data_IF_813117968097
#
_entry.id   IF_813117968097
#
_cell.length_a   1.000
_cell.length_b   1.000
_cell.length_c   1.000
_cell.angle_alpha   90.00
_cell.angle_beta   90.00
_cell.angle_gamma   90.00
#
_symmetry.space_group_name_H-M   'P 1'
#
loop_
_entity.id
_entity.type
_entity.pdbx_description
1 polymer ?
#
# COMPACT_ATOMS: atom_id res chain seq x y z
N UNK A 1 0.29 -22.84 6.28
CA UNK A 1 0.29 -22.14 5.06
C UNK A 1 1.78 -21.19 5.56
N UNK A 2 2.65 -20.95 5.55
CA UNK A 2 3.98 -19.95 5.79
C UNK A 2 3.91 -18.56 5.38
N UNK A 3 4.15 -17.92 6.11
CA UNK A 3 4.52 -16.33 6.00
C UNK A 3 5.18 -15.58 5.05
N UNK A 4 6.06 -16.97 4.46
CA UNK A 4 6.64 -16.50 3.56
C UNK A 4 6.12 -17.02 1.81
N UNK A 5 5.12 -17.98 1.99
CA UNK A 5 4.51 -17.99 0.98
C UNK A 5 3.40 -16.82 0.98
N UNK A 6 2.93 -16.88 1.67
CA UNK A 6 2.16 -15.15 1.58
C UNK A 6 2.30 -14.15 1.16
N UNK A 7 4.01 -13.82 1.28
CA UNK A 7 4.94 -12.55 0.66
C UNK A 7 4.96 -13.13 -0.76
N UNK A 8 5.29 -14.01 -1.16
CA UNK A 8 5.20 -14.57 -2.40
C UNK A 8 4.19 -14.03 -3.12
N UNK A 9 2.93 -14.77 -2.63
CA UNK A 9 1.54 -14.62 -3.62
C UNK A 9 0.92 -12.99 -3.43
N UNK A 10 1.16 -12.45 -2.57
CA UNK A 10 0.94 -10.84 -2.74
C UNK A 10 2.05 -10.45 -3.57
N UNK A 11 3.33 -10.41 -3.35
CA UNK A 11 4.37 -10.32 -4.51
C UNK A 11 3.74 -10.36 -5.86
N UNK A 12 3.59 -11.78 -5.87
CA UNK A 12 2.62 -12.18 -7.52
C UNK A 12 2.13 -11.16 -7.70
N UNK A 13 1.07 -10.46 -6.99
CA UNK A 13 -0.14 -10.21 -7.19
C UNK A 13 -0.13 -9.01 -7.68
N UNK A 14 0.62 -8.26 -6.93
CA UNK A 14 1.58 -7.05 -7.26
C UNK A 14 2.11 -6.70 -8.67
N UNK A 15 3.12 -7.89 -9.18
CA UNK A 15 3.55 -7.88 -10.73
C UNK A 15 2.57 -8.28 -11.36
N UNK A 16 1.65 -9.46 -11.02
CA UNK A 16 0.41 -9.23 -11.91
C UNK A 16 -0.36 -7.89 -12.48
N UNK A 17 -0.72 -7.12 -11.21
CA UNK A 17 -1.47 -6.16 -11.47
C UNK A 17 -0.81 -4.98 -12.25
N UNK A 18 0.37 -4.65 -12.23
CA UNK A 18 1.49 -3.91 -12.40
C UNK A 18 1.17 -4.08 -13.78
N UNK A 19 1.73 -5.32 -14.17
CA UNK A 19 1.74 -5.68 -15.94
C UNK A 19 0.90 -5.38 -16.34
N UNK A 20 -0.35 -5.62 -15.69
CA UNK A 20 -1.90 -5.71 -16.74
C UNK A 20 -2.30 -3.86 -16.26
N UNK A 21 -2.43 -3.42 -15.81
CA UNK A 21 -1.90 -1.58 -15.34
C UNK A 21 -0.53 -1.11 -16.80
N UNK A 22 0.57 -2.07 -16.83
CA UNK A 22 1.58 -1.42 -17.90
C UNK A 22 0.52 -1.31 -19.30
N UNK A 23 0.04 -2.91 -19.36
CA UNK A 23 -0.45 -3.22 -21.36
C UNK A 23 -1.53 -2.01 -20.92
N UNK A 24 -2.71 -1.70 -20.02
CA UNK A 24 -3.51 -0.83 -20.45
C UNK A 24 -3.11 0.51 -20.43
N UNK A 25 -2.18 0.87 -20.13
CA UNK A 25 -1.31 2.02 -20.25
C UNK A 25 -0.72 2.61 -21.06
N UNK A 26 -0.64 1.19 -21.91
CA UNK A 26 0.41 1.60 -23.57
C UNK A 26 -0.98 1.41 -24.69
N UNK A 27 -2.27 0.58 -24.29
CA UNK A 27 -3.33 1.04 -24.93
C UNK A 27 -3.95 2.70 -24.88
N UNK A 28 -3.80 2.76 -23.73
CA UNK A 28 -4.39 4.38 -23.19
C UNK A 28 -3.70 5.24 -22.70
N UNK A 29 -2.59 6.29 -24.05
CA UNK A 29 -2.06 7.18 -23.24
C UNK A 29 -2.48 8.00 -23.00
N UNK A 30 -3.55 8.48 -23.08
CA UNK A 30 -4.23 9.76 -22.27
C UNK A 30 -4.77 9.29 -20.80
N UNK A 31 -4.44 8.40 -20.36
CA UNK A 31 -5.08 7.88 -18.81
C UNK A 31 -3.81 8.15 -17.50
N UNK A 32 -4.06 9.40 -17.53
CA UNK A 32 -3.19 10.23 -16.08
C UNK A 32 -3.45 8.86 -15.18
N UNK A 33 -2.90 9.08 -14.51
CA UNK A 33 -2.69 7.95 -13.24
C UNK A 33 -2.18 6.37 -13.46
N UNK A 34 -2.23 6.06 -14.75
CA UNK A 34 -1.81 4.82 -14.93
C UNK A 34 -0.50 4.26 -14.97
N UNK A 35 0.66 5.01 -14.94
CA UNK A 35 1.33 4.80 -14.92
C UNK A 35 2.24 5.12 -13.16
N UNK A 36 1.43 5.54 -12.58
CA UNK A 36 1.80 5.55 -11.03
C UNK A 36 1.31 4.47 -10.57
N UNK A 37 -0.08 4.02 -10.72
CA UNK A 37 -0.04 2.96 -10.59
C UNK A 37 0.72 1.36 -10.60
N UNK A 38 1.17 1.47 -11.80
CA UNK A 38 2.58 0.78 -12.11
C UNK A 38 3.26 0.80 -11.47
N UNK A 39 4.31 1.91 -11.18
CA UNK A 39 5.19 2.04 -10.27
C UNK A 39 5.03 1.49 -8.92
N UNK A 40 3.89 2.31 -8.38
CA UNK A 40 3.16 1.72 -7.56
C UNK A 40 3.07 -0.06 -6.69
N UNK A 41 2.45 -0.69 -7.69
CA UNK A 41 2.66 -2.42 -7.85
C UNK A 41 3.64 -2.98 -8.17
N UNK A 42 4.48 -2.33 -8.98
CA UNK A 42 6.03 -2.61 -8.92
C UNK A 42 7.03 -2.51 -7.71
N UNK A 43 7.16 -1.64 -7.24
CA UNK A 43 7.26 -1.25 -6.24
C UNK A 43 7.05 -2.11 -4.92
N UNK A 44 5.81 -2.43 -4.64
CA UNK A 44 5.04 -3.33 -3.60
C UNK A 44 5.44 -4.57 -3.93
N UNK A 45 5.24 -5.10 -4.86
CA UNK A 45 5.47 -6.52 -5.13
C UNK A 45 7.18 -6.82 -4.72
N UNK A 46 8.03 -6.08 -5.44
CA UNK A 46 9.63 -6.12 -4.65
C UNK A 46 10.06 -5.60 -3.50
N UNK A 47 9.27 -4.60 -2.68
CA UNK A 47 9.06 -5.06 -1.45
C UNK A 47 9.09 -6.14 -0.97
N UNK A 48 7.50 -6.87 -1.25
CA UNK A 48 7.06 -8.24 -0.68
C UNK A 48 8.20 -9.28 -0.81
N UNK A 49 8.97 -9.08 -2.05
CA UNK A 49 9.96 -10.32 -2.23
C UNK A 49 11.23 -10.42 -1.56
N UNK A 50 11.41 -9.45 -1.59
CA UNK A 50 12.64 -8.91 -0.08
C UNK A 50 12.03 -9.01 1.11
N UNK A 51 11.06 -8.97 1.64
CA UNK A 51 10.25 -9.47 3.09
C UNK A 51 10.29 -10.57 3.11
N UNK A 52 9.71 -11.64 1.98
CA UNK A 52 10.06 -13.02 2.35
C UNK A 52 11.33 -13.87 2.13
N UNK A 53 12.29 -12.97 1.53
CA UNK A 53 13.83 -13.65 1.35
C UNK A 53 14.10 -12.84 2.54
N UNK A 54 13.94 -12.24 3.45
CA UNK A 54 15.01 -11.55 4.65
C UNK A 54 15.50 -13.08 4.70
N UNK A 55 15.54 -13.91 4.90
CA UNK A 55 16.62 -15.09 5.86
C UNK A 55 17.39 -15.32 5.19
N UNK A 56 17.50 -14.60 3.51
CA UNK A 56 18.80 -14.77 2.76
C UNK A 56 19.52 -13.47 2.29
N UNK A 57 19.01 -12.50 2.80
CA UNK A 57 19.58 -10.79 2.96
C UNK A 57 20.22 -10.09 3.83
N UNK A 58 20.94 -9.43 3.86
CA UNK A 58 21.68 -8.51 4.29
C UNK A 58 20.85 -7.72 5.27
N UNK A 59 20.38 -7.45 6.19
CA UNK A 59 19.87 -6.56 6.86
C UNK A 59 19.07 -5.34 6.85
N UNK A 60 20.22 -4.82 5.94
CA UNK A 60 20.15 -3.28 4.97
C UNK A 60 19.33 -3.68 3.90
N UNK A 61 19.36 -4.30 3.31
CA UNK A 61 18.87 -5.06 2.14
C UNK A 61 17.10 -5.25 2.58
N UNK A 62 17.04 -6.67 3.32
CA UNK A 62 15.77 -7.19 4.02
C UNK A 62 14.83 -5.90 4.58
N UNK A 63 15.48 -4.93 5.34
CA UNK A 63 14.64 -4.35 6.08
C UNK A 63 14.56 -2.74 5.75
N UNK A 64 15.52 -1.63 5.06
CA UNK A 64 16.00 -0.68 4.85
C UNK A 64 14.97 -0.69 3.50
N UNK A 65 15.51 -1.27 2.58
CA UNK A 65 15.32 -0.95 1.05
C UNK A 65 13.66 -1.68 1.17
N UNK A 66 13.33 -2.93 1.72
CA UNK A 66 11.79 -2.81 1.40
C UNK A 66 11.00 -1.90 2.22
N UNK A 67 11.09 -1.25 2.97
CA UNK A 67 10.37 0.03 3.91
C UNK A 67 10.51 0.97 3.20
N UNK A 68 11.43 1.40 2.39
CA UNK A 68 11.83 2.56 1.24
C UNK A 68 10.70 2.41 0.65
N UNK A 69 10.69 1.06 -0.21
CA UNK A 69 9.68 0.13 -1.40
C UNK A 69 8.24 0.73 -0.85
N UNK A 70 7.73 -0.02 0.41
CA UNK A 70 6.63 -0.07 0.73
C UNK A 70 6.63 2.02 0.58
N UNK A 71 7.21 2.67 1.03
CA UNK A 71 6.68 4.10 1.31
C UNK A 71 6.28 4.36 -0.64
N UNK A 72 7.66 4.40 -1.33
CA UNK A 72 7.13 4.30 -2.51
C UNK A 72 5.93 3.90 -3.45
N UNK A 73 5.69 2.49 -3.10
CA UNK A 73 4.34 1.73 -3.31
C UNK A 73 3.54 2.88 -2.56
N UNK A 74 3.46 3.40 -1.48
CA UNK A 74 2.25 4.39 -0.71
C UNK A 74 2.10 5.74 -1.38
N UNK A 75 2.81 5.87 -1.75
CA UNK A 75 3.40 7.55 -2.39
C UNK A 75 2.77 7.50 -3.77
N UNK A 76 3.23 6.37 -4.36
CA UNK A 76 3.24 6.26 -6.19
C UNK A 76 1.63 5.76 -6.23
N UNK A 77 1.14 5.14 -5.29
CA UNK A 77 -0.09 5.03 -5.05
C UNK A 77 -1.61 6.11 -4.72
N UNK A 78 -1.52 6.46 -4.04
CA UNK A 78 -1.77 8.22 -3.32
C UNK A 78 -1.73 9.03 -4.69
N UNK A 79 -0.58 8.79 -5.72
CA UNK A 79 -0.70 9.78 -6.80
C UNK A 79 -1.18 9.54 -8.19
N UNK A 80 -1.43 7.99 -8.05
CA UNK A 80 -1.87 7.48 -8.92
C UNK A 80 -3.35 7.93 -9.03
N UNK A 81 -3.91 7.87 -8.29
CA UNK A 81 -5.21 8.17 -7.55
C UNK A 81 -5.82 9.58 -7.58
N UNK A 82 -5.34 10.27 -7.10
CA UNK A 82 -4.98 12.21 -6.99
C UNK A 82 -5.06 12.73 -8.86
N UNK A 83 -3.90 12.02 -9.44
CA UNK A 83 -3.96 12.10 -10.88
C UNK A 83 -4.87 11.49 -11.79
N UNK A 84 -5.49 10.76 -11.66
CA UNK A 84 -6.65 9.69 -12.40
C UNK A 84 -7.70 10.85 -12.27
N UNK A 85 -8.13 11.27 -10.88
CA UNK A 85 -9.27 12.03 -10.29
C UNK A 85 -9.18 13.67 -11.00
N UNK A 86 -7.92 13.77 -10.96
CA UNK A 86 -7.26 15.60 -11.34
C UNK A 86 -7.61 16.40 -10.02
N UNK A 87 -7.37 15.73 -9.31
CA UNK A 87 -7.86 16.62 -8.06
C UNK A 87 -6.75 15.88 -6.49
N UNK A 88 -6.39 16.95 -5.98
CA UNK A 88 -5.37 17.11 -4.37
C UNK A 88 -4.05 16.83 -4.81
N UNK A 89 -4.03 17.15 -6.27
CA UNK A 89 -2.50 16.57 -6.72
C UNK A 89 -1.46 16.89 -5.89
N UNK A 90 -1.15 17.19 -5.00
CA UNK A 90 -0.08 17.24 -4.49
C UNK A 90 -0.15 16.77 -2.83
N UNK A 91 -1.24 16.12 -2.16
CA UNK A 91 -1.31 15.13 -1.33
C UNK A 91 -0.56 14.20 -1.44
N UNK A 92 -0.07 13.65 -2.08
CA UNK A 92 1.24 13.07 -2.64
C UNK A 92 2.14 13.23 -1.49
N UNK A 93 2.44 14.75 -1.41
CA UNK A 93 3.54 15.37 -0.73
C UNK A 93 3.61 15.04 0.94
N UNK A 94 1.62 15.67 1.14
CA UNK A 94 1.55 15.12 2.69
C UNK A 94 1.83 13.57 3.10
N UNK A 95 1.09 12.59 2.37
CA UNK A 95 1.70 11.36 2.25
C UNK A 95 2.86 11.00 2.39
N UNK A 96 3.75 11.55 2.03
CA UNK A 96 5.23 11.25 1.58
C UNK A 96 5.77 11.47 3.35
N UNK A 97 5.71 13.03 3.40
CA UNK A 97 5.56 13.56 4.75
C UNK A 97 5.16 12.26 6.04
N UNK A 98 4.26 11.84 5.86
CA UNK A 98 3.65 10.79 6.80
C UNK A 98 4.49 9.52 6.87
N UNK A 99 4.97 8.77 5.57
CA UNK A 99 5.40 7.85 5.27
C UNK A 99 6.81 7.73 6.24
N UNK A 100 7.95 9.00 5.71
CA UNK A 100 8.85 9.70 6.13
C UNK A 100 8.93 9.10 7.51
N UNK A 101 7.98 9.98 8.55
CA UNK A 101 8.02 10.13 9.89
C UNK A 101 7.97 8.23 10.26
N UNK A 102 7.15 7.59 9.79
CA UNK A 102 6.92 6.54 9.68
C UNK A 102 8.10 5.60 9.64
N UNK A 103 8.84 5.58 8.59
CA UNK A 103 10.38 5.04 8.17
C UNK A 103 11.17 5.71 9.57
N UNK A 104 10.92 6.80 9.94
CA UNK A 104 12.13 7.12 10.88
C UNK A 104 11.64 6.29 12.25
N UNK A 105 10.51 6.22 12.69
CA UNK A 105 9.97 5.57 13.91
C UNK A 105 10.23 4.00 13.68
N UNK A 106 9.99 3.82 12.17
CA UNK A 106 10.68 2.07 12.04
C UNK A 106 12.21 1.88 12.18
N UNK A 107 12.77 2.58 11.62
CA UNK A 107 14.54 2.60 11.92
C UNK A 107 15.07 2.87 13.70
N UNK A 108 14.34 3.70 14.23
CA UNK A 108 14.40 3.84 15.76
C UNK A 108 14.35 2.82 16.21
N UNK A 109 13.27 1.92 16.48
CA UNK A 109 12.21 0.73 16.86
C UNK A 109 13.07 -0.47 16.60
N UNK A 110 13.99 -0.64 15.24
CA UNK A 110 14.49 -1.69 14.78
C UNK A 110 15.97 -1.39 15.50
N UNK A 111 16.67 -0.34 15.18
CA UNK A 111 17.91 -0.42 15.48
C UNK A 111 18.40 0.43 17.06
N UNK A 112 17.95 0.99 17.63
CA UNK A 112 17.71 1.41 18.43
C UNK A 112 17.19 1.03 19.65
N UNK A 113 15.97 0.81 20.19
CA UNK A 113 15.15 0.20 20.87
C UNK A 113 14.37 -1.06 20.04
N UNK A 114 14.51 -1.94 20.14
CA UNK A 114 14.11 -3.29 19.62
C UNK A 114 13.18 -3.93 20.48
N UNK A 115 11.58 -2.74 19.69
CA UNK A 115 10.31 -3.47 20.43
C UNK A 115 9.42 -3.60 19.03
N UNK A 116 8.88 -5.21 19.08
CA UNK A 116 8.46 -5.45 17.81
C UNK A 116 6.83 -4.97 17.99
N UNK A 117 6.04 -4.94 19.21
CA UNK A 117 4.94 -4.19 19.37
C UNK A 117 4.98 -2.85 18.99
N UNK A 118 5.81 -1.95 19.61
CA UNK A 118 5.98 -0.95 18.99
C UNK A 118 6.34 -0.19 17.66
N UNK A 119 7.00 -0.88 16.96
CA UNK A 119 7.43 -1.14 15.56
C UNK A 119 6.36 -1.86 15.12
N UNK A 120 5.54 -2.55 15.18
CA UNK A 120 4.17 -2.59 14.37
C UNK A 120 3.09 -1.54 14.67
N UNK A 121 2.43 -0.99 15.65
CA UNK A 121 2.06 0.15 15.93
C UNK A 121 2.56 0.92 14.97
N UNK A 122 3.45 1.63 15.36
CA UNK A 122 3.82 2.50 13.72
C UNK A 122 3.54 2.34 12.47
N UNK A 123 4.43 1.06 12.09
CA UNK A 123 4.01 0.64 10.78
C UNK A 123 2.78 0.47 10.44
N UNK A 124 1.80 0.37 11.35
CA UNK A 124 0.28 0.23 11.26
C UNK A 124 -0.44 1.56 11.17
N UNK A 125 0.40 2.53 11.82
CA UNK A 125 -0.11 3.97 11.46
C UNK A 125 0.19 4.19 10.17
N UNK A 126 1.54 4.05 9.81
CA UNK A 126 2.11 4.37 8.87
C UNK A 126 1.51 3.94 7.41
N UNK A 127 0.74 2.93 7.48
CA UNK A 127 0.21 2.28 6.06
C UNK A 127 -1.44 2.96 6.73
N UNK A 128 -2.52 2.81 7.76
CA UNK A 128 -3.54 3.66 8.19
C UNK A 128 -3.81 5.24 7.25
N UNK A 129 -2.83 5.96 8.02
CA UNK A 129 -3.11 7.44 8.11
C UNK A 129 -2.79 7.65 5.70
N UNK A 130 -1.99 7.33 5.38
CA UNK A 130 -2.30 7.28 3.47
C UNK A 130 -3.59 6.84 3.03
N UNK A 131 -3.81 5.71 4.01
CA UNK A 131 -4.74 4.92 3.42
C UNK A 131 -6.56 5.70 3.58
N UNK A 132 -6.35 6.52 4.34
CA UNK A 132 -7.57 7.34 5.33
C UNK A 132 -7.28 8.63 4.27
N UNK A 133 -6.23 8.84 3.80
CA UNK A 133 -5.84 10.00 3.08
C UNK A 133 -6.57 10.06 1.76
N UNK A 134 -6.18 8.64 1.16
CA UNK A 134 -6.71 8.13 -0.27
C UNK A 134 -8.07 8.54 -0.47
N UNK A 135 -8.88 7.63 0.98
CA UNK A 135 -10.07 7.01 0.66
C UNK A 135 -11.02 8.93 0.67
N UNK A 136 -10.64 9.43 1.76
CA UNK A 136 -10.57 10.93 1.27
C UNK A 136 -10.78 11.66 0.27
N UNK A 137 -9.69 11.04 -0.62
CA UNK A 137 -9.62 11.88 -1.93
C UNK A 137 -10.55 11.17 -2.25
N UNK A 138 -11.07 9.87 -2.59
CA UNK A 138 -11.87 9.11 -3.16
C UNK A 138 -13.43 9.69 -3.17
N UNK A 139 -13.77 9.73 -1.67
CA UNK A 139 -15.09 10.32 -1.24
C UNK A 139 -15.80 11.68 -1.86
N UNK A 140 -14.46 12.32 -2.34
CA UNK A 140 -15.22 14.09 -2.94
C UNK A 140 -15.95 13.66 -4.00
N UNK A 141 -15.96 15.22 -4.75
CA UNK A 141 -16.82 15.21 -6.05
C UNK A 141 -16.42 14.18 -7.02
N UNK A 142 -17.23 13.52 -7.92
CA UNK A 142 -16.62 12.91 -9.25
C UNK A 142 -17.62 12.57 -10.24
N UNK A 143 -17.82 12.84 -11.18
CA UNK A 143 -18.11 12.56 -12.50
C UNK A 143 -18.95 11.39 -12.23
N UNK A 144 -20.18 11.47 -13.13
CA UNK A 144 -21.11 10.31 -12.92
C UNK A 144 -20.22 9.31 -13.18
N UNK A 145 -20.00 8.88 -14.15
CA UNK A 145 -19.59 7.79 -14.94
C UNK A 145 -18.39 7.06 -14.00
N UNK A 146 -17.84 7.65 -13.40
CA UNK A 146 -16.72 7.14 -12.09
C UNK A 146 -17.12 7.52 -10.40
N UNK A 147 -17.94 7.94 -10.18
CA UNK A 147 -18.47 7.98 -8.79
C UNK A 147 -18.43 6.78 -7.89
N UNK A 148 -19.04 5.68 -8.37
CA UNK A 148 -19.59 4.47 -7.96
C UNK A 148 -17.95 3.45 -7.74
N UNK A 149 -17.31 3.87 -8.83
CA UNK A 149 -15.91 2.78 -8.86
C UNK A 149 -15.00 3.65 -7.77
N UNK A 150 -15.12 4.83 -7.93
CA UNK A 150 -14.75 5.62 -6.71
C UNK A 150 -14.93 5.93 -5.17
N UNK A 151 -16.29 5.55 -5.00
CA UNK A 151 -16.45 5.37 -3.73
C UNK A 151 -16.69 3.80 -3.25
N UNK A 152 -16.56 3.03 -4.19
CA UNK A 152 -16.09 1.49 -3.91
C UNK A 152 -15.04 0.91 -3.95
N UNK A 153 -13.72 2.39 -4.37
CA UNK A 153 -12.15 1.63 -3.94
C UNK A 153 -12.15 3.01 -2.63
N UNK A 154 -12.60 3.76 -2.36
CA UNK A 154 -12.85 4.66 -0.88
C UNK A 154 -12.97 3.49 -0.31
N UNK A 155 -13.99 2.83 -0.03
CA UNK A 155 -14.55 2.14 0.85
C UNK A 155 -13.71 0.75 1.06
N UNK A 156 -12.66 0.00 -0.21
CA UNK A 156 -11.50 -0.77 -0.13
C UNK A 156 -10.11 0.26 0.93
N UNK A 157 -10.37 1.17 0.31
CA UNK A 157 -9.05 2.11 1.71
C UNK A 157 -9.61 2.27 2.57
N UNK A 158 -10.77 2.27 3.15
CA UNK A 158 -11.22 2.60 4.79
C UNK A 158 -11.12 1.70 5.42
N UNK A 159 -11.64 0.26 4.48
CA UNK A 159 -11.56 -0.84 5.37
C UNK A 159 -10.17 -1.64 5.30
N UNK A 160 -9.28 -1.18 4.90
CA UNK A 160 -7.85 -1.71 4.80
C UNK A 160 -7.31 -0.55 5.79
N UNK A 161 -7.48 0.63 6.23
CA UNK A 161 -7.06 1.46 6.99
C UNK A 161 -7.84 0.92 8.65
N UNK A 162 -8.94 0.27 8.49
CA UNK A 162 -9.64 -0.12 9.43
C UNK A 162 -8.75 -2.02 10.17
N UNK A 163 -8.41 -2.02 8.84
CA UNK A 163 -7.82 -3.31 9.14
C UNK A 163 -6.37 -3.53 9.92
N UNK A 164 -5.54 -2.57 8.95
CA UNK A 164 -4.29 -2.39 9.60
C UNK A 164 -3.86 -1.29 10.71
N UNK A 165 -5.29 -0.31 11.32
CA UNK A 165 -5.57 -0.10 12.40
C UNK A 165 -5.50 -1.07 13.52
N UNK A 166 -6.73 -2.31 13.29
CA UNK A 166 -6.83 -3.29 14.06
C UNK A 166 -5.47 -4.06 14.03
N UNK A 167 -4.59 -4.31 13.51
CA UNK A 167 -3.46 -5.29 13.21
C UNK A 167 -2.37 -4.75 14.18
N UNK A 168 -1.99 -3.37 14.04
CA UNK A 168 -1.62 -2.49 14.97
C UNK A 168 -1.80 -2.30 16.37
N UNK A 169 -2.81 -2.62 17.05
CA UNK A 169 -3.79 -2.48 18.21
C UNK A 169 -3.27 -4.39 18.76
N UNK A 170 -4.14 -5.23 18.33
CA UNK A 170 -3.86 -6.75 18.33
C UNK A 170 -2.36 -6.91 18.65
N UNK A 171 -1.66 -6.46 17.77
CA UNK A 171 0.42 -6.82 18.04
C UNK A 171 0.66 -6.37 19.39
N UNK A 172 0.14 -4.92 19.30
CA UNK A 172 0.64 -4.04 20.60
C UNK A 172 0.35 -5.04 21.92
N UNK A 173 -1.10 -5.05 21.84
CA UNK A 173 -1.99 -5.55 23.47
C UNK A 173 -1.66 -6.87 23.78
N UNK A 174 -2.01 -7.86 22.50
CA UNK A 174 -2.12 -9.22 22.81
C UNK A 174 -1.16 -10.17 21.82
N UNK A 175 -0.19 -9.53 21.30
CA UNK A 175 1.20 -10.24 20.59
C UNK A 175 0.40 -11.37 20.00
N UNK A 176 -0.84 -11.27 18.87
CA UNK A 176 -1.63 -11.92 18.66
C UNK A 176 -0.50 -12.23 17.18
N UNK A 177 -0.26 -13.38 16.60
CA UNK A 177 0.05 -13.92 15.27
C UNK A 177 -0.38 -12.96 13.78
N UNK A 178 0.38 -12.58 13.11
CA UNK A 178 0.06 -11.44 12.15
C UNK A 178 -0.73 -11.98 11.40
N UNK A 179 -0.71 -13.53 11.32
CA UNK A 179 -0.62 -14.18 9.74
C UNK A 179 -2.27 -13.92 8.75
N UNK A 180 -3.54 -13.60 10.08
CA UNK A 180 -5.08 -13.20 9.73
C UNK A 180 -4.83 -11.83 8.75
N UNK A 181 -3.95 -11.12 9.10
CA UNK A 181 -4.30 -9.53 8.98
C UNK A 181 -3.45 -9.99 7.27
N UNK A 182 -2.78 -10.47 7.39
CA UNK A 182 -1.68 -10.79 6.09
C UNK A 182 -2.96 -11.09 4.72
N UNK A 183 -3.67 -12.28 5.67
CA UNK A 183 -4.62 -12.48 4.21
C UNK A 183 -5.75 -11.55 3.95
N UNK A 184 -5.98 -10.81 5.34
CA UNK A 184 -6.80 -9.64 4.56
C UNK A 184 -5.77 -8.54 3.68
N UNK A 185 -4.96 -8.79 3.76
CA UNK A 185 -3.93 -7.34 2.67
C UNK A 185 -4.47 -8.27 1.33
N UNK A 186 -4.57 -9.32 1.13
CA UNK A 186 -4.72 -10.05 -0.79
C UNK A 186 -6.01 -9.29 -1.12
N UNK A 187 -6.93 -9.45 -0.16
CA UNK A 187 -8.42 -8.94 -0.40
C UNK A 187 -8.08 -7.86 -0.89
N UNK A 188 -7.81 -6.61 0.02
CA UNK A 188 -7.20 -5.46 0.01
C UNK A 188 -6.48 -4.80 -1.55
N UNK A 189 -5.58 -5.72 -1.68
CA UNK A 189 -4.84 -5.28 -2.81
C UNK A 189 -5.26 -5.98 -3.98
N UNK A 190 -6.47 -7.02 -3.98
CA UNK A 190 -6.76 -7.27 -5.43
C UNK A 190 -8.38 -6.26 -5.44
N UNK A 191 -8.93 -5.84 -4.21
CA UNK A 191 -9.91 -4.37 -4.39
C UNK A 191 -9.51 -3.40 -5.31
N UNK A 192 -8.03 -2.94 -4.39
CA UNK A 192 -7.60 -1.43 -4.81
C UNK A 192 -7.28 -2.30 -6.12
N UNK A 193 -6.59 -3.23 -7.01
CA UNK A 193 -6.48 -3.49 -8.67
C UNK A 193 -7.69 -3.24 -9.19
N UNK A 194 -8.70 -4.32 -9.08
CA UNK A 194 -9.87 -3.90 -9.48
C UNK A 194 -10.55 -2.73 -9.35
N UNK A 195 -10.29 -2.15 -8.55
CA UNK A 195 -11.27 -0.49 -8.60
C UNK A 195 -10.60 0.23 -9.24
N UNK A 196 -9.34 0.44 -9.45
CA UNK A 196 -8.92 1.18 -9.97
C UNK A 196 -8.77 0.78 -11.46
N UNK A 197 -8.90 -0.40 -12.14
CA UNK A 197 -9.01 -0.92 -13.52
C UNK A 197 -10.74 -0.48 -13.66
N UNK A 198 -11.85 -0.72 -12.45
CA UNK A 198 -12.77 -0.51 -13.49
C UNK A 198 -12.78 1.03 -12.87
N UNK A 199 -12.13 2.24 -12.45
CA UNK A 199 -13.03 3.53 -12.88
C UNK A 199 -11.47 4.02 -14.11
N UNK A 200 -10.57 3.14 -14.74
CA UNK A 200 -10.32 3.28 -15.79
C UNK A 200 -10.61 2.83 -17.13
N UNK A 201 -11.93 1.81 -16.81
CA UNK A 201 -12.67 1.15 -18.38
C UNK A 201 -13.75 1.96 -18.67
#
# INVERSE_FOLDING_TARGET
>A
MDINTLFFVESSLFFLFGLTMLVNSLANPGLRGAYWFVISNLAGGVALSLQGARAHLPVVIGIVLSNLLFVAQLVCLNRAVTAFLGRMEQMWIAVLGVCMVGICGVAYFSLVHPDIGVRVAVISIMMAVPSLMTAWVLFGPAASGVRTASRLLGSVFLFFAAVTSARGYAVYRFHVPSFYFIWLDLIVIAGIAFGFIWMSA
#
